data_IF_370659687474
#
_entry.id   IF_370659687474
#
_cell.length_a   1.000
_cell.length_b   1.000
_cell.length_c   1.000
_cell.angle_alpha   90.00
_cell.angle_beta   90.00
_cell.angle_gamma   90.00
#
_symmetry.space_group_name_H-M   'P 1'
#
loop_
_entity.id
_entity.type
_entity.pdbx_description
1 polymer ?
#
# COMPACT_ATOMS: atom_id res chain seq x y z
N UNK A 1 -23.01 -24.76 -2.91
CA UNK A 1 -23.59 -23.70 -2.07
C UNK A 1 -21.40 -22.81 -2.89
N UNK A 2 -21.03 -22.48 -3.55
CA UNK A 2 -19.50 -22.17 -3.82
C UNK A 2 -19.89 -20.68 -3.65
N UNK A 3 -19.47 -19.82 -2.53
CA UNK A 3 -19.06 -18.96 -2.53
C UNK A 3 -17.67 -18.46 -3.57
N UNK A 4 -17.49 -18.38 -4.55
CA UNK A 4 -16.48 -17.87 -5.14
C UNK A 4 -16.51 -16.35 -4.60
N UNK A 5 -15.74 -16.18 -3.99
CA UNK A 5 -14.89 -14.86 -3.27
C UNK A 5 -14.44 -14.43 -5.07
N UNK A 6 -15.33 -13.62 -5.66
CA UNK A 6 -14.61 -12.45 -7.05
C UNK A 6 -13.71 -11.38 -5.85
N UNK A 7 -12.41 -11.50 -6.43
CA UNK A 7 -11.60 -10.22 -5.55
C UNK A 7 -12.03 -9.26 -6.04
N UNK A 8 -12.78 -8.14 -4.72
CA UNK A 8 -13.58 -6.79 -4.66
C UNK A 8 -12.35 -6.13 -5.17
N UNK A 9 -12.14 -5.90 -6.55
CA UNK A 9 -10.93 -4.34 -7.26
C UNK A 9 -12.08 -3.38 -6.72
N UNK A 10 -11.14 -2.61 -6.49
CA UNK A 10 -11.63 -1.35 -6.03
C UNK A 10 -12.36 -0.11 -7.56
N UNK A 11 -13.15 0.21 -7.05
CA UNK A 11 -13.59 1.29 -7.99
C UNK A 11 -13.04 2.71 -8.28
N UNK A 12 -13.40 3.54 -9.43
CA UNK A 12 -12.31 4.63 -9.63
C UNK A 12 -12.08 5.63 -8.66
N UNK A 13 -13.45 5.64 -7.82
CA UNK A 13 -13.16 6.59 -7.02
C UNK A 13 -12.11 6.39 -5.68
N UNK A 14 -12.18 5.20 -5.27
CA UNK A 14 -11.38 4.59 -4.24
C UNK A 14 -9.93 4.49 -4.52
N UNK A 15 -9.43 4.07 -5.85
CA UNK A 15 -8.26 4.18 -6.59
C UNK A 15 -7.75 5.82 -6.39
N UNK A 16 -8.91 6.57 -6.81
CA UNK A 16 -8.51 8.06 -6.57
C UNK A 16 -8.39 8.53 -5.23
N UNK A 17 -9.19 7.79 -4.31
CA UNK A 17 -9.27 8.34 -3.06
C UNK A 17 -7.58 7.88 -2.33
N UNK A 18 -6.88 6.80 -2.58
CA UNK A 18 -6.14 6.15 -2.24
C UNK A 18 -4.57 6.74 -2.85
N UNK A 19 -4.71 7.45 -4.63
CA UNK A 19 -3.44 8.08 -5.02
C UNK A 19 -3.59 9.26 -4.03
N UNK A 20 -4.44 9.98 -3.59
CA UNK A 20 -4.20 11.13 -2.95
C UNK A 20 -3.36 10.85 -1.91
N UNK A 21 -4.18 9.71 -0.79
CA UNK A 21 -3.47 9.85 0.71
C UNK A 21 -1.97 9.30 0.45
N UNK A 22 -2.02 8.49 -0.71
CA UNK A 22 -0.19 7.97 -0.91
C UNK A 22 0.95 9.20 -1.38
N UNK A 23 0.61 10.39 -1.76
CA UNK A 23 1.34 11.03 -1.08
C UNK A 23 2.09 11.86 -0.64
N UNK A 24 3.21 11.66 -0.19
CA UNK A 24 4.13 11.81 0.99
C UNK A 24 5.40 13.31 0.91
N UNK A 25 5.51 13.59 2.00
CA UNK A 25 6.66 14.82 2.11
C UNK A 25 8.07 14.04 1.86
N UNK A 26 8.03 12.75 2.08
CA UNK A 26 9.37 12.62 2.32
C UNK A 26 9.41 12.11 0.75
N UNK A 27 10.67 12.40 -0.36
CA UNK A 27 10.69 12.11 -1.90
C UNK A 27 10.48 10.54 -1.87
N UNK A 28 11.67 9.59 -1.26
CA UNK A 28 11.42 8.19 -1.74
C UNK A 28 10.28 7.30 -0.99
N UNK A 29 9.32 7.78 0.11
CA UNK A 29 8.31 7.68 -0.10
C UNK A 29 7.03 7.62 -1.10
N UNK A 30 7.24 8.95 -1.48
CA UNK A 30 6.25 9.15 -2.60
C UNK A 30 6.39 8.39 -4.07
N UNK A 31 7.42 8.55 -4.48
CA UNK A 31 8.30 7.75 -5.65
C UNK A 31 8.00 6.07 -5.54
N UNK A 32 8.11 5.42 -4.10
CA UNK A 32 7.88 3.87 -3.77
C UNK A 32 6.38 3.84 -4.44
N UNK A 33 5.76 4.60 -3.60
CA UNK A 33 4.08 4.71 -3.44
C UNK A 33 3.47 4.67 -5.02
N UNK A 34 4.27 5.53 -5.47
CA UNK A 34 3.49 6.15 -6.90
C UNK A 34 3.37 5.10 -7.97
N UNK A 35 5.13 4.45 -7.69
CA UNK A 35 5.67 3.12 -8.65
C UNK A 35 4.64 1.91 -8.18
N UNK A 36 4.61 1.80 -7.53
CA UNK A 36 2.86 0.54 -6.40
C UNK A 36 2.05 0.84 -6.87
N UNK A 37 1.26 2.11 -7.04
CA UNK A 37 -0.07 2.18 -7.09
C UNK A 37 -0.37 2.11 -8.88
N UNK A 38 1.06 2.37 -9.34
CA UNK A 38 1.17 2.60 -11.15
C UNK A 38 1.01 1.48 -11.57
N UNK A 39 1.86 0.21 -11.26
CA UNK A 39 1.64 -1.15 -11.53
C UNK A 39 1.08 -2.03 -10.84
N UNK A 40 0.17 -1.82 -9.51
CA UNK A 40 -0.80 -2.49 -9.01
C UNK A 40 -2.11 -2.15 -8.74
N UNK A 41 -2.31 -0.38 -8.83
CA UNK A 41 -3.56 -0.19 -8.57
C UNK A 41 -4.76 -0.35 -8.88
N UNK A 42 -4.68 -0.85 -10.02
CA UNK A 42 -6.08 -1.56 -10.92
C UNK A 42 -6.52 -2.70 -10.28
N UNK A 43 -5.71 -3.49 -9.68
CA UNK A 43 -5.64 -5.10 -8.76
C UNK A 43 -5.82 -4.71 -7.25
N UNK A 44 -5.76 -3.68 -6.75
CA UNK A 44 -5.63 -3.80 -5.54
C UNK A 44 -6.88 -4.21 -4.96
N UNK A 45 -6.92 -5.62 -3.75
CA UNK A 45 -8.46 -6.04 -2.78
C UNK A 45 -8.35 -5.17 -1.91
N UNK A 46 -9.28 -5.07 -1.07
CA UNK A 46 -9.84 -4.87 -0.22
C UNK A 46 -8.86 -5.09 1.31
N UNK A 47 -7.96 -6.24 1.23
CA UNK A 47 -6.81 -6.54 2.57
C UNK A 47 -5.78 -5.90 2.06
N UNK A 48 -5.56 -5.81 0.63
CA UNK A 48 -4.10 -4.58 0.51
C UNK A 48 -4.71 -3.22 0.84
N UNK A 49 -5.54 -2.90 0.60
CA UNK A 49 -6.56 -1.70 0.57
C UNK A 49 -6.25 -1.36 2.68
N UNK A 50 -6.76 -2.27 3.51
CA UNK A 50 -6.60 -2.02 4.94
C UNK A 50 -5.15 -2.15 5.48
N UNK A 51 -3.98 -3.43 4.38
CA UNK A 51 -2.83 -3.15 5.02
C UNK A 51 -2.00 -1.14 4.77
N UNK A 52 -2.56 -1.00 3.14
CA UNK A 52 -1.81 0.09 3.07
C UNK A 52 -2.59 1.26 4.26
N UNK A 53 -3.94 1.22 4.76
CA UNK A 53 -4.43 2.08 5.55
C UNK A 53 -3.23 2.49 6.58
N UNK A 54 -2.87 1.17 6.97
CA UNK A 54 -2.09 0.84 8.15
C UNK A 54 -0.84 2.08 7.88
N UNK A 55 -0.27 1.46 6.67
CA UNK A 55 1.04 2.36 6.62
C UNK A 55 0.82 3.45 6.56
N UNK A 56 -0.24 3.81 5.87
CA UNK A 56 0.05 5.44 5.89
C UNK A 56 -0.50 6.42 6.94
N UNK A 57 -1.12 5.74 8.19
CA UNK A 57 -1.72 5.70 9.37
C UNK A 57 0.06 6.54 9.60
N UNK A 58 0.94 5.80 9.41
CA UNK A 58 3.06 6.45 10.03
C UNK A 58 2.91 7.62 9.32
N UNK A 59 3.73 8.27 10.12
CA UNK A 59 4.63 9.01 9.79
C UNK A 59 5.91 8.97 8.67
N UNK A 60 6.71 9.48 7.65
CA UNK A 60 6.91 9.41 6.32
C UNK A 60 8.81 9.18 7.07
N UNK A 61 9.21 9.13 8.46
CA UNK A 61 10.38 8.31 8.57
C UNK A 61 9.74 7.21 9.20
N UNK A 62 9.25 6.82 10.07
CA UNK A 62 8.80 5.72 10.12
C UNK A 62 8.17 4.66 9.21
N UNK A 63 7.11 5.12 8.26
CA UNK A 63 7.15 4.55 6.71
C UNK A 63 8.64 4.41 6.00
N UNK A 64 9.65 5.54 5.91
CA UNK A 64 10.59 4.97 5.41
C UNK A 64 11.27 3.83 5.93
N UNK A 65 11.29 3.86 6.83
CA UNK A 65 12.11 2.65 7.87
C UNK A 65 12.04 1.21 8.25
N UNK A 66 10.51 1.13 7.89
CA UNK A 66 10.13 -0.41 7.10
C UNK A 66 10.78 -0.19 6.22
N UNK A 67 10.17 0.55 5.24
CA UNK A 67 10.51 0.01 3.49
C UNK A 67 12.00 -0.07 3.34
N UNK A 68 13.15 0.81 4.01
CA UNK A 68 14.52 0.46 3.72
C UNK A 68 15.19 -0.73 4.52
N UNK A 69 13.91 -1.36 5.25
CA UNK A 69 14.74 -2.45 5.92
C UNK A 69 15.24 -2.78 7.94
N UNK A 70 15.17 -1.01 8.29
CA UNK A 70 15.90 -0.63 9.54
C UNK A 70 14.38 -0.88 10.54
N UNK A 71 13.67 -1.42 10.31
CA UNK A 71 12.49 -1.88 10.69
C UNK A 71 11.55 -2.89 11.08
N UNK A 72 11.68 -4.11 11.29
CA UNK A 72 10.85 -4.72 10.81
C UNK A 72 8.90 -4.77 11.15
N UNK A 73 8.48 -4.64 10.07
CA UNK A 73 6.81 -4.66 9.75
C UNK A 73 6.16 -5.59 10.58
N UNK A 74 4.76 -5.60 11.28
CA UNK A 74 3.92 -6.10 12.13
C UNK A 74 3.95 -7.05 10.75
N UNK A 75 3.29 -8.72 11.25
CA UNK A 75 3.11 -9.33 10.54
C UNK A 75 1.80 -9.12 9.35
N UNK A 76 0.93 -8.36 9.79
CA UNK A 76 -0.26 -8.37 9.66
C UNK A 76 -0.06 -7.06 8.18
N UNK A 77 0.97 -6.37 7.98
CA UNK A 77 1.43 -5.36 7.10
C UNK A 77 2.56 -5.74 6.26
N UNK A 78 3.24 -6.73 6.94
CA UNK A 78 4.33 -7.75 6.20
C UNK A 78 4.20 -7.73 4.41
N UNK A 79 3.13 -8.53 4.06
CA UNK A 79 2.94 -8.76 2.32
C UNK A 79 2.97 -7.58 1.76
N UNK A 80 2.81 -6.65 2.42
CA UNK A 80 2.51 -5.27 1.09
C UNK A 80 4.00 -4.22 1.59
N UNK A 81 4.19 -4.74 2.69
CA UNK A 81 6.00 -3.44 2.84
C UNK A 81 6.70 -4.81 1.88
N UNK A 82 6.83 -5.77 1.75
CA UNK A 82 7.81 -6.94 0.99
C UNK A 82 7.59 -6.35 -0.66
N UNK A 83 5.78 -6.05 -0.95
CA UNK A 83 5.91 -5.44 -2.28
C UNK A 83 6.46 -4.40 -2.17
N UNK A 84 6.20 -3.46 -1.49
CA UNK A 84 6.80 -1.76 -1.49
C UNK A 84 8.04 -1.96 -1.81
N UNK A 85 9.36 -3.15 -1.28
CA UNK A 85 10.96 -3.05 -1.18
C UNK A 85 11.02 -3.31 -2.65
N UNK A 86 9.94 -3.88 -3.48
CA UNK A 86 10.38 -4.57 -4.73
C UNK A 86 9.89 -3.50 -6.00
N UNK A 87 9.30 -2.69 -5.94
CA UNK A 87 8.22 -1.88 -5.96
C UNK A 87 9.69 -0.77 -7.48
#
# INVERSE_FOLDING_TARGET
MKIESDPNFLDDRQLARIRWRCRRGLLENDLILARFLDAKGATLTEEQVAMLDTLLALTDNELWDLIAGRCEPEASVRPLVDELRIA
#
